data_IF_749785781643
#
_entry.id   IF_749785781643
#
_cell.length_a   1.000
_cell.length_b   1.000
_cell.length_c   1.000
_cell.angle_alpha   90.00
_cell.angle_beta   90.00
_cell.angle_gamma   90.00
#
_symmetry.space_group_name_H-M   'P 1'
#
loop_
_entity.id
_entity.type
_entity.pdbx_description
1 polymer ?
#
# COMPACT_ATOMS: atom_id res chain seq x y z
N UNK A 1 -19.28 -6.65 6.61
CA UNK A 1 -18.12 -7.29 7.25
C UNK A 1 -18.30 -8.18 8.31
N UNK A 2 -17.98 -9.77 7.38
CA UNK A 2 -19.05 -11.05 8.31
C UNK A 2 -18.19 -11.07 9.64
N UNK A 3 -16.70 -10.89 9.85
CA UNK A 3 -16.37 -11.23 11.67
C UNK A 3 -16.08 -9.83 12.26
N UNK A 4 -16.97 -8.83 12.19
CA UNK A 4 -17.24 -7.30 12.73
C UNK A 4 -17.85 -7.63 13.90
N UNK A 5 -17.21 -7.30 15.63
CA UNK A 5 -17.62 -7.70 16.95
C UNK A 5 -18.60 -5.81 16.82
N UNK A 6 -18.35 -5.51 16.03
CA UNK A 6 -19.28 -3.85 16.24
C UNK A 6 -18.29 -3.14 17.28
N UNK A 7 -17.69 -2.99 17.08
CA UNK A 7 -16.88 -2.01 18.34
C UNK A 7 -16.08 -1.10 18.06
N UNK A 8 -16.81 -0.48 16.86
CA UNK A 8 -16.28 0.94 16.46
C UNK A 8 -15.22 1.30 15.93
N UNK A 9 -14.28 1.00 16.31
CA UNK A 9 -12.86 1.36 16.17
C UNK A 9 -12.13 1.72 14.87
N UNK A 10 -13.21 1.37 13.90
CA UNK A 10 -12.92 1.54 12.66
C UNK A 10 -13.82 2.83 12.21
N UNK A 11 -14.92 2.92 12.18
CA UNK A 11 -15.92 4.28 12.42
C UNK A 11 -14.62 5.51 13.01
N UNK A 12 -13.83 5.45 14.62
CA UNK A 12 -13.38 6.11 15.03
C UNK A 12 -11.93 6.44 13.98
N UNK A 13 -11.45 5.38 13.43
CA UNK A 13 -9.96 5.71 12.47
C UNK A 13 -10.82 6.60 11.54
N UNK A 14 -11.66 6.25 10.97
CA UNK A 14 -12.28 7.25 9.52
C UNK A 14 -12.51 8.29 10.42
N UNK A 15 -13.45 8.78 10.84
CA UNK A 15 -14.10 9.81 11.60
C UNK A 15 -13.14 11.10 12.32
N UNK A 16 -12.45 10.34 13.92
CA UNK A 16 -11.30 10.95 14.38
C UNK A 16 -10.11 11.20 14.27
N UNK A 17 -9.78 10.34 13.38
CA UNK A 17 -8.12 10.24 13.31
C UNK A 17 -7.61 10.49 11.91
N UNK A 18 -8.53 10.06 10.83
CA UNK A 18 -8.16 10.51 9.37
C UNK A 18 -9.10 11.83 9.06
N UNK A 19 -9.94 11.65 9.82
CA UNK A 19 -11.42 13.15 9.45
C UNK A 19 -12.04 13.19 8.08
N UNK A 20 -12.31 11.76 7.97
CA UNK A 20 -12.76 11.72 6.49
C UNK A 20 -14.34 11.02 6.51
N UNK A 21 -14.86 10.78 7.67
CA UNK A 21 -16.17 10.17 7.79
C UNK A 21 -16.74 9.65 6.61
N UNK A 22 -16.02 8.51 6.18
CA UNK A 22 -16.99 7.53 5.50
C UNK A 22 -17.58 6.34 6.01
N UNK A 23 -16.97 6.07 7.26
CA UNK A 23 -17.27 5.07 7.91
C UNK A 23 -18.62 5.38 9.20
N UNK A 24 -19.62 4.82 9.29
CA UNK A 24 -20.25 4.66 10.22
C UNK A 24 -21.21 3.62 10.36
N UNK A 25 -21.59 3.58 11.37
CA UNK A 25 -22.89 2.26 11.68
C UNK A 25 -24.15 2.22 10.95
N UNK A 26 -24.60 1.63 10.43
CA UNK A 26 -25.67 1.14 9.83
C UNK A 26 -26.66 0.19 10.25
N UNK A 27 -27.89 0.40 9.97
CA UNK A 27 -29.10 -0.28 10.76
C UNK A 27 -29.25 -0.19 12.37
N UNK A 28 -30.16 -0.71 12.78
CA UNK A 28 -29.71 -0.73 14.75
C UNK A 28 -30.51 -2.22 15.14
N UNK A 29 -30.19 -2.34 16.19
CA UNK A 29 -30.55 -3.59 17.02
C UNK A 29 -29.31 -4.86 16.66
N UNK A 30 -29.86 -5.54 16.41
CA UNK A 30 -28.52 -6.89 16.20
C UNK A 30 -28.37 -6.34 14.28
N UNK A 31 -28.76 -6.05 13.61
CA UNK A 31 -28.71 -5.98 12.07
C UNK A 31 -27.54 -4.35 12.06
N UNK A 32 -26.66 -4.22 12.84
CA UNK A 32 -26.09 -3.34 13.40
C UNK A 32 -24.42 -3.42 12.81
N UNK A 33 -24.18 -2.27 11.92
CA UNK A 33 -23.04 -3.22 10.96
C UNK A 33 -22.19 -1.99 10.55
N UNK A 34 -20.93 -1.89 10.60
CA UNK A 34 -20.13 -0.63 9.87
C UNK A 34 -20.53 -0.84 8.28
N UNK A 35 -20.80 0.79 7.95
CA UNK A 35 -21.46 0.94 6.83
C UNK A 35 -20.31 2.09 5.90
N UNK A 36 -20.22 2.01 4.26
CA UNK A 36 -19.49 2.64 4.02
C UNK A 36 -20.63 4.06 3.56
N UNK A 37 -20.55 5.22 3.70
CA UNK A 37 -21.66 5.90 3.21
C UNK A 37 -22.82 5.82 3.11
N UNK A 38 -23.74 5.64 2.03
CA UNK A 38 -25.00 4.99 2.39
C UNK A 38 -25.05 3.29 2.23
N UNK A 39 -24.71 2.79 2.58
CA UNK A 39 -23.83 1.01 2.52
C UNK A 39 -23.35 0.94 1.21
N UNK A 40 -22.65 1.87 0.51
CA UNK A 40 -22.05 1.75 -1.13
C UNK A 40 -20.73 0.51 -0.32
N UNK A 41 -20.10 -0.11 -1.75
CA UNK A 41 -19.25 -0.73 -1.77
C UNK A 41 -17.92 0.02 -1.30
N UNK A 42 -17.19 -0.33 -0.46
CA UNK A 42 -15.74 0.11 -0.30
C UNK A 42 -14.96 1.04 -1.39
N UNK A 43 -15.14 0.55 -2.89
CA UNK A 43 -14.48 1.21 -3.96
C UNK A 43 -15.32 1.81 -4.27
N UNK A 44 -16.90 1.66 -4.26
CA UNK A 44 -17.67 2.80 -4.89
C UNK A 44 -17.91 4.13 -3.89
N UNK A 45 -17.23 4.34 -2.93
CA UNK A 45 -17.36 5.13 -1.43
C UNK A 45 -16.58 6.38 -1.98
N UNK A 46 -16.82 7.69 -0.91
CA UNK A 46 -16.09 8.75 -0.48
C UNK A 46 -14.50 8.36 -0.24
N UNK A 47 -14.07 6.71 0.06
CA UNK A 47 -12.88 6.50 0.87
C UNK A 47 -11.90 6.96 0.13
N UNK A 48 -11.22 7.59 0.88
CA UNK A 48 -9.42 8.07 0.33
C UNK A 48 -8.36 7.23 0.55
N UNK A 49 -8.92 5.78 0.86
CA UNK A 49 -8.11 4.26 0.89
C UNK A 49 -6.86 4.28 1.54
N UNK A 50 -6.98 4.90 2.84
CA UNK A 50 -6.30 5.31 3.64
C UNK A 50 -5.70 4.32 4.80
N UNK A 51 -6.86 3.20 4.52
CA UNK A 51 -6.62 2.25 5.63
C UNK A 51 -6.14 1.78 6.94
N UNK A 52 -6.63 3.42 7.52
CA UNK A 52 -6.79 3.54 8.52
C UNK A 52 -7.65 2.67 9.82
N UNK A 53 -8.34 2.71 9.21
CA UNK A 53 -9.63 1.66 9.64
C UNK A 53 -9.37 0.28 9.41
N UNK A 54 -8.21 -0.67 8.30
CA UNK A 54 -7.88 -1.91 8.31
C UNK A 54 -6.52 -1.54 9.77
N UNK A 55 -5.57 -0.84 10.44
CA UNK A 55 -4.68 -0.79 11.24
C UNK A 55 -5.24 -0.77 12.60
N UNK A 56 -6.39 0.05 12.59
CA UNK A 56 -7.73 -0.30 13.80
C UNK A 56 -8.48 -1.38 14.02
N UNK A 57 -8.68 -2.39 13.04
CA UNK A 57 -9.52 -3.46 13.34
C UNK A 57 -8.54 -4.34 14.07
N UNK A 58 -8.98 -5.10 14.87
CA UNK A 58 -8.39 -6.06 16.01
C UNK A 58 -8.39 -7.24 15.70
N UNK A 59 -10.03 -7.68 14.89
CA UNK A 59 -10.57 -8.78 14.38
C UNK A 59 -10.14 -9.01 13.13
N UNK A 60 -9.61 -8.59 12.10
CA UNK A 60 -9.41 -8.52 10.78
C UNK A 60 -10.63 -8.64 10.20
N UNK A 61 -11.70 -8.33 10.65
CA UNK A 61 -12.69 -7.87 9.55
C UNK A 61 -12.95 -7.39 8.41
N UNK A 62 -11.58 -6.00 8.52
CA UNK A 62 -10.57 -5.07 7.63
C UNK A 62 -9.41 -5.53 7.68
N UNK A 63 -9.21 -6.56 6.67
CA UNK A 63 -7.81 -6.88 6.63
C UNK A 63 -7.38 -6.42 5.27
N UNK A 64 -5.86 -6.04 4.82
CA UNK A 64 -5.07 -6.09 3.43
C UNK A 64 -4.89 -7.20 2.35
N UNK A 65 -5.68 -7.11 1.52
CA UNK A 65 -5.85 -8.04 0.75
C UNK A 65 -4.86 -9.04 0.64
N UNK A 66 -3.43 -8.57 0.40
CA UNK A 66 -2.24 -9.08 0.35
C UNK A 66 -1.99 -9.93 1.08
N UNK A 67 -3.06 -9.73 2.45
CA UNK A 67 -2.86 -10.85 3.40
C UNK A 67 -3.41 -12.64 3.30
N UNK A 68 -4.79 -11.93 2.14
CA UNK A 68 -5.80 -12.79 2.25
C UNK A 68 -4.83 -14.09 1.04
N UNK A 69 -5.84 -15.72 1.38
CA UNK A 69 -5.94 -16.47 0.25
C UNK A 69 -6.12 -16.04 -1.17
N UNK A 70 -6.63 -16.84 -2.28
CA UNK A 70 -7.03 -16.39 -3.36
C UNK A 70 -8.17 -16.00 -3.18
N UNK A 71 -9.24 -16.49 -2.95
CA UNK A 71 -10.13 -16.46 -2.25
C UNK A 71 -10.75 -14.88 -1.72
N UNK A 72 -9.94 -14.43 -1.19
CA UNK A 72 -10.04 -13.82 -0.21
C UNK A 72 -10.74 -14.27 1.12
N UNK A 73 -10.81 -15.21 1.49
CA UNK A 73 -11.60 -16.09 2.40
C UNK A 73 -10.92 -15.80 3.81
N UNK A 74 -9.57 -15.77 3.46
CA UNK A 74 -8.94 -16.52 5.04
C UNK A 74 -7.74 -15.64 4.30
N UNK A 75 -7.00 -15.66 6.24
CA UNK A 75 -5.73 -15.07 6.31
C UNK A 75 -4.69 -16.00 6.05
N UNK A 76 -3.92 -16.32 4.74
CA UNK A 76 -2.83 -16.73 4.66
C UNK A 76 -1.15 -16.94 4.44
N UNK A 77 -0.96 -15.38 4.73
CA UNK A 77 0.18 -15.04 4.37
C UNK A 77 0.81 -14.13 5.90
N UNK A 78 1.39 -14.85 6.40
CA UNK A 78 2.26 -14.22 7.57
C UNK A 78 3.53 -13.59 7.61
N UNK A 79 3.63 -12.49 7.82
CA UNK A 79 4.92 -11.69 7.45
C UNK A 79 6.37 -12.93 8.76
N UNK A 80 7.57 -12.91 7.78
CA UNK A 80 8.73 -13.34 8.63
C UNK A 80 9.76 -12.63 9.43
N UNK A 81 9.24 -11.12 8.93
CA UNK A 81 10.25 -10.06 9.62
C UNK A 81 9.10 -8.74 9.23
N UNK A 82 9.12 -8.24 10.50
CA UNK A 82 9.18 -6.69 10.73
C UNK A 82 10.07 -5.30 10.44
N UNK A 83 10.41 -5.23 9.18
CA UNK A 83 11.38 -3.85 9.23
C UNK A 83 10.93 -2.64 9.02
N UNK A 84 11.69 -1.73 10.33
CA UNK A 84 11.36 0.05 10.58
C UNK A 84 12.30 0.64 9.18
N UNK A 85 11.08 1.48 8.76
CA UNK A 85 11.67 2.28 7.52
C UNK A 85 10.65 3.72 7.51
N UNK A 86 11.44 4.55 6.35
CA UNK A 86 10.93 5.84 5.86
C UNK A 86 9.84 5.65 4.87
N UNK A 87 8.85 6.55 4.63
CA UNK A 87 7.56 6.24 3.40
C UNK A 87 8.81 7.18 2.29
N UNK A 88 8.79 7.12 1.33
CA UNK A 88 9.89 7.48 0.06
C UNK A 88 8.99 8.58 -0.66
N UNK A 89 7.54 8.59 -0.45
CA UNK A 89 6.81 9.26 -1.39
C UNK A 89 6.54 11.12 -0.92
N UNK A 90 7.06 11.53 0.29
CA UNK A 90 7.17 12.94 0.54
C UNK A 90 7.98 13.52 1.58
N UNK A 91 8.18 14.48 1.90
CA UNK A 91 8.93 15.40 2.68
C UNK A 91 8.34 15.02 3.85
N UNK A 92 6.92 14.99 4.17
CA UNK A 92 6.74 14.22 5.54
C UNK A 92 7.57 13.24 6.15
N UNK A 93 7.70 12.31 5.59
CA UNK A 93 8.48 11.51 6.29
C UNK A 93 8.17 10.65 7.02
N UNK A 94 7.01 10.01 6.94
CA UNK A 94 5.97 9.21 7.75
C UNK A 94 7.17 7.98 7.76
N UNK A 95 6.95 8.00 9.37
CA UNK A 95 7.83 6.02 9.49
C UNK A 95 6.93 5.30 9.76
N UNK A 96 7.55 4.18 9.19
CA UNK A 96 6.39 3.01 8.91
C UNK A 96 7.16 1.49 8.96
N UNK A 97 6.58 0.85 9.29
CA UNK A 97 7.23 -0.41 9.71
C UNK A 97 6.17 -1.75 8.92
N UNK A 98 7.36 -1.88 7.86
CA UNK A 98 6.81 -2.92 6.53
C UNK A 98 6.75 -4.27 6.76
N UNK A 99 5.82 -5.21 6.54
CA UNK A 99 5.77 -6.41 6.89
C UNK A 99 6.27 -7.01 5.96
N UNK A 100 7.17 -8.07 5.71
CA UNK A 100 8.22 -8.83 4.79
C UNK A 100 7.73 -10.26 5.11
N UNK A 101 7.61 -10.96 3.56
CA UNK A 101 7.28 -12.54 3.50
C UNK A 101 8.82 -12.65 2.65
N UNK A 102 9.67 -13.99 2.83
CA UNK A 102 10.59 -13.88 1.98
C UNK A 102 11.22 -12.41 1.77
N UNK A 103 10.94 -12.29 0.27
CA UNK A 103 11.90 -11.06 -0.02
C UNK A 103 10.29 -10.09 -0.50
N UNK A 104 9.62 -10.45 -0.10
CA UNK A 104 8.35 -9.46 -0.88
C UNK A 104 7.58 -8.44 0.38
N UNK A 105 7.71 -7.58 -0.01
CA UNK A 105 6.69 -6.42 0.99
C UNK A 105 4.96 -7.28 0.85
N UNK A 106 4.48 -7.74 2.26
CA UNK A 106 3.20 -8.12 2.03
C UNK A 106 2.10 -7.38 2.89
N UNK A 107 2.98 -5.68 3.68
CA UNK A 107 2.03 -5.24 4.35
C UNK A 107 2.78 -3.89 4.71
N UNK A 108 2.41 -2.51 4.91
CA UNK A 108 2.98 -1.78 5.67
C UNK A 108 2.15 -1.26 6.58
N UNK A 109 2.47 -0.68 7.95
CA UNK A 109 1.58 0.09 8.80
C UNK A 109 2.27 1.32 8.99
N UNK A 110 1.83 2.27 9.47
CA UNK A 110 2.34 3.28 9.93
C UNK A 110 3.25 3.28 11.46
N UNK A 111 4.32 3.61 11.49
CA UNK A 111 4.96 3.24 13.05
C UNK A 111 4.88 4.87 13.87
N UNK A 112 4.93 4.80 14.99
CA UNK A 112 5.16 6.21 15.79
C UNK A 112 6.00 6.61 15.92
N UNK A 113 6.22 8.03 15.04
CA UNK A 113 7.03 8.75 14.43
C UNK A 113 6.25 10.40 15.01
N UNK A 114 7.67 11.36 14.65
CA UNK A 114 7.17 12.73 15.00
C UNK A 114 5.95 12.90 14.32
N UNK A 115 6.00 12.87 12.70
CA UNK A 115 5.62 13.50 11.52
C UNK A 115 4.02 12.99 11.52
N UNK A 116 4.25 11.55 11.50
CA UNK A 116 2.83 10.66 11.28
C UNK A 116 2.06 9.94 12.38
N UNK A 117 2.85 10.18 14.00
CA UNK A 117 1.97 9.52 14.69
C UNK A 117 1.24 8.57 14.47
N UNK A 118 2.27 7.22 14.18
CA UNK A 118 1.45 5.91 13.89
C UNK A 118 0.23 5.90 12.65
N UNK A 119 0.70 7.01 11.51
CA UNK A 119 -0.87 7.18 10.69
C UNK A 119 -0.02 7.05 9.11
N UNK A 120 -0.90 6.95 8.13
CA UNK A 120 -0.48 7.03 6.94
C UNK A 120 -1.31 7.41 6.00
N UNK A 121 -1.25 8.10 4.61
CA UNK A 121 -2.17 8.21 3.79
C UNK A 121 -2.16 7.44 2.90
N UNK A 122 -2.83 6.90 1.95
CA UNK A 122 -2.82 5.61 0.74
C UNK A 122 -1.90 5.30 0.09
N UNK A 123 -0.71 6.46 -0.18
CA UNK A 123 0.50 6.03 -0.85
C UNK A 123 1.72 5.45 0.47
N UNK A 124 1.70 5.87 1.38
CA UNK A 124 2.40 5.33 2.40
C UNK A 124 1.82 3.86 2.64
N UNK A 125 0.92 3.41 2.50
CA UNK A 125 0.21 1.71 3.31
C UNK A 125 -0.02 0.90 1.96
N UNK A 126 -0.04 1.94 0.59
CA UNK A 126 -0.22 0.62 -0.20
C UNK A 126 0.59 1.08 -1.46
N UNK A 127 1.23 2.07 -1.73
CA UNK A 127 1.94 2.54 -2.88
C UNK A 127 3.60 1.80 -2.93
N UNK A 128 4.12 0.79 -2.55
CA UNK A 128 5.04 0.18 -2.13
C UNK A 128 5.22 -1.34 -3.32
N UNK A 129 4.57 -1.28 -3.80
CA UNK A 129 4.01 -2.25 -5.22
C UNK A 129 5.33 -2.30 -5.81
N UNK A 130 5.53 -0.71 -6.19
CA UNK A 130 7.19 0.04 -7.40
C UNK A 130 8.28 -0.96 -6.78
N UNK A 131 8.03 -1.07 -5.27
CA UNK A 131 9.57 -1.46 -4.92
C UNK A 131 9.91 -3.52 -5.42
N UNK A 132 8.42 -4.01 -5.69
CA UNK A 132 8.55 -5.57 -6.61
C UNK A 132 8.58 -5.51 -7.44
N UNK A 133 8.06 -4.71 -8.24
CA UNK A 133 7.74 -4.29 -9.82
C UNK A 133 8.78 -5.27 -10.89
N UNK A 134 8.56 -5.86 -11.75
CA UNK A 134 9.35 -6.66 -12.38
C UNK A 134 9.65 -5.74 -13.66
N UNK A 135 9.10 -4.74 -13.40
CA UNK A 135 9.99 -3.11 -14.52
C UNK A 135 10.49 -2.60 -13.71
N UNK A 136 10.75 -2.56 -12.85
CA UNK A 136 11.60 -1.97 -11.82
C UNK A 136 13.32 -2.51 -12.34
N UNK A 137 14.15 -1.25 -12.38
CA UNK A 137 15.42 -0.93 -13.36
C UNK A 137 16.59 -1.89 -11.55
N UNK A 138 17.08 -2.90 -11.79
CA UNK A 138 17.71 -3.00 -10.93
C UNK A 138 19.38 -2.80 -11.11
N UNK A 139 19.85 -3.26 -12.18
CA UNK A 139 20.97 -2.86 -12.62
C UNK A 139 21.22 -1.12 -13.63
N UNK A 140 22.25 -0.59 -13.87
CA UNK A 140 22.50 0.29 -14.57
C UNK A 140 22.49 0.26 -15.77
N UNK A 141 22.13 1.13 -16.90
CA UNK A 141 21.75 1.11 -18.10
C UNK A 141 22.80 2.16 -18.76
N UNK A 142 23.56 1.65 -19.59
CA UNK A 142 24.49 2.56 -20.38
C UNK A 142 23.53 2.59 -22.16
N UNK A 143 23.33 3.92 -22.95
CA UNK A 143 22.70 3.72 -23.80
C UNK A 143 23.78 3.11 -25.25
N UNK A 144 23.40 2.44 -25.97
CA UNK A 144 24.31 1.86 -27.02
C UNK A 144 24.29 3.06 -28.01
N UNK A 145 25.68 3.28 -28.31
CA UNK A 145 26.18 4.19 -28.85
C UNK A 145 25.46 4.16 -30.71
N UNK A 146 24.73 3.09 -31.37
CA UNK A 146 23.94 3.44 -32.08
C UNK A 146 22.45 3.88 -31.80
N UNK A 147 22.08 3.73 -30.41
CA UNK A 147 20.92 3.89 -30.57
C UNK A 147 20.46 5.94 -30.52
N UNK A 148 19.72 6.29 -30.90
CA UNK A 148 19.51 7.20 -31.08
C UNK A 148 18.55 7.96 -29.73
N UNK A 149 18.96 9.58 -29.62
CA UNK A 149 18.53 10.32 -28.47
C UNK A 149 16.65 10.57 -28.65
N UNK A 150 16.02 10.75 -27.16
CA UNK A 150 14.68 11.36 -27.55
C UNK A 150 14.71 12.55 -28.13
N UNK A 151 13.94 13.26 -29.07
CA UNK A 151 12.94 12.50 -28.99
C UNK A 151 12.60 11.48 -30.52
N UNK A 152 13.49 11.00 -30.89
CA UNK A 152 13.41 10.00 -32.01
C UNK A 152 13.45 8.27 -31.27
N UNK A 153 13.45 8.47 -30.33
CA UNK A 153 12.80 7.05 -30.02
C UNK A 153 11.77 7.14 -28.97
N UNK A 154 11.37 6.21 -29.23
CA UNK A 154 10.05 5.69 -28.24
C UNK A 154 9.99 4.83 -27.72
N UNK A 155 10.40 5.01 -25.78
CA UNK A 155 11.12 3.92 -25.29
C UNK A 155 9.92 3.03 -24.57
N UNK A 156 9.93 1.93 -25.12
CA UNK A 156 9.01 0.84 -24.29
C UNK A 156 10.35 -0.34 -23.37
N UNK A 157 9.27 0.18 -22.25
CA UNK A 157 9.90 -0.75 -21.32
C UNK A 157 10.55 -2.67 -21.97
N UNK A 158 9.42 -3.25 -22.40
CA UNK A 158 9.56 -4.10 -23.30
C UNK A 158 11.06 -4.38 -24.44
N UNK A 159 10.99 -3.42 -24.83
CA UNK A 159 12.12 -3.19 -25.73
C UNK A 159 13.14 -2.49 -25.26
N UNK A 160 13.46 -2.12 -24.15
CA UNK A 160 14.48 -1.25 -23.30
C UNK A 160 16.34 -1.40 -23.79
N UNK A 161 16.52 -2.78 -24.01
CA UNK A 161 17.88 -4.03 -24.77
C UNK A 161 18.14 -3.03 -25.75
N UNK A 162 17.16 -2.75 -26.34
CA UNK A 162 17.26 -2.34 -28.23
C UNK A 162 18.33 -0.99 -28.38
N UNK A 163 17.72 -0.31 -26.71
CA UNK A 163 18.54 1.27 -26.77
C UNK A 163 19.38 1.06 -25.99
N UNK A 164 19.36 0.48 -24.82
CA UNK A 164 20.38 0.03 -23.13
C UNK A 164 20.60 -1.12 -23.30
N UNK A 165 21.73 -1.41 -22.99
CA UNK A 165 22.68 -2.86 -22.14
C UNK A 165 22.69 -2.23 -20.64
N UNK A 166 22.93 -3.10 -19.95
CA UNK A 166 23.22 -3.54 -18.56
C UNK A 166 24.96 -3.53 -18.37
N UNK A 167 24.94 -2.65 -17.40
CA UNK A 167 26.33 -2.43 -16.86
C UNK A 167 27.16 -2.73 -15.49
N UNK A 168 27.88 -2.41 -15.20
CA UNK A 168 28.11 -2.07 -13.66
C UNK A 168 28.02 -0.81 -13.08
N UNK A 169 28.20 -1.02 -11.96
CA UNK A 169 28.47 0.66 -11.18
C UNK A 169 29.43 1.33 -11.23
N UNK A 170 30.99 0.80 -11.47
CA UNK A 170 32.26 1.01 -12.01
C UNK A 170 31.71 1.27 -13.31
N UNK A 171 31.30 1.05 -14.11
CA UNK A 171 31.70 1.87 -15.58
C UNK A 171 30.58 2.64 -15.51
N UNK A 172 29.53 2.76 -15.18
CA UNK A 172 28.34 3.45 -15.44
C UNK A 172 28.43 5.18 -14.67
N UNK A 173 29.70 4.99 -13.61
CA UNK A 173 29.89 6.32 -12.55
C UNK A 173 31.34 6.71 -13.60
#
# INVERSE_FOLDING_TARGET
IRDSISCGLCERACKEIQVNDVIGMGSRGEESKPIFDLEDPMGLSSCVACGECVQACPTGALMEKSLLNSNATKREIYPDKVVDSVCPFCGVGCQTSVSVKGNEIVKVDGRQGPANRGKLCVKGRFGMDYVMSPERLTKPLIRLESAKKYPEVNLNFNEIHKTFREASWEEAL
#
